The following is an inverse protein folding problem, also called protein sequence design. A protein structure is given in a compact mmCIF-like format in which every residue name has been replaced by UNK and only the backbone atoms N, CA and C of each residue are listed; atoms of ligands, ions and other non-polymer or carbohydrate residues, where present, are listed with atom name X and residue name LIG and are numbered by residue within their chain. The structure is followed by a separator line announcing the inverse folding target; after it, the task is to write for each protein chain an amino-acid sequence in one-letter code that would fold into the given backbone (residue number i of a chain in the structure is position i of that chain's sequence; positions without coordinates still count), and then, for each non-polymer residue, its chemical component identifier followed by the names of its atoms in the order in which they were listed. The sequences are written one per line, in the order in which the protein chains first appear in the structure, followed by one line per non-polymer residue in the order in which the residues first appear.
data_IF_223222171170
#
_entry.id   IF_223222171170
#
_cell.length_a   1.000
_cell.length_b   1.000
_cell.length_c   1.000
_cell.angle_alpha   90.00
_cell.angle_beta   90.00
_cell.angle_gamma   90.00
#
_symmetry.space_group_name_H-M   'P 1'
#
loop_
_entity.id
_entity.type
_entity.pdbx_description
1 polymer ?
#
# COMPACT_ATOMS: atom_id res chain seq x y z
N UNK A 1 16.03 -24.62 10.60
CA UNK A 1 15.88 -24.88 9.57
C UNK A 1 14.76 -24.85 8.87
N UNK A 2 13.95 -24.39 8.05
CA UNK A 2 12.22 -24.44 8.28
C UNK A 2 11.94 -23.95 6.73
N UNK A 3 12.15 -25.17 5.94
CA UNK A 3 11.46 -25.01 4.17
C UNK A 3 9.75 -25.60 4.07
N UNK A 4 9.32 -25.00 3.06
CA UNK A 4 8.14 -25.32 2.82
C UNK A 4 7.69 -25.70 1.04
N UNK A 5 7.30 -26.46 0.84
CA UNK A 5 6.93 -26.21 -0.80
C UNK A 5 5.98 -27.16 -1.54
N UNK A 6 5.63 -26.38 -2.38
CA UNK A 6 4.24 -26.40 -3.20
C UNK A 6 5.00 -27.19 -4.42
N UNK A 7 3.58 -28.41 -4.55
CA UNK A 7 3.88 -29.30 -6.26
C UNK A 7 2.35 -28.98 -6.55
N UNK A 8 2.22 -28.25 -7.42
CA UNK A 8 1.36 -28.34 -8.60
C UNK A 8 1.10 -29.11 -10.05
N UNK A 9 0.36 -29.77 -10.32
CA UNK A 9 0.60 -30.60 -11.78
C UNK A 9 -1.51 -30.46 -11.93
N UNK A 10 -1.98 -30.90 -12.99
CA UNK A 10 -3.35 -30.85 -13.28
C UNK A 10 -4.50 -31.75 -12.19
N UNK A 11 -3.52 -32.50 -11.81
CA UNK A 11 -4.58 -33.15 -10.91
C UNK A 11 -3.87 -33.02 -9.41
N UNK A 12 -2.93 -32.61 -9.28
CA UNK A 12 -2.70 -32.41 -7.55
C UNK A 12 -1.88 -31.43 -7.07
N UNK A 13 -2.69 -30.86 -6.00
CA UNK A 13 -2.19 -29.90 -5.38
C UNK A 13 -1.75 -30.06 -3.96
N UNK A 14 -0.40 -30.35 -3.69
CA UNK A 14 0.28 -30.47 -2.62
C UNK A 14 1.66 -29.98 -1.90
N UNK A 15 1.71 -30.15 -1.10
CA UNK A 15 2.23 -29.14 0.17
C UNK A 15 3.57 -30.48 0.89
N UNK A 16 4.77 -30.08 0.82
CA UNK A 16 5.38 -30.64 2.00
C UNK A 16 6.74 -29.76 2.70
N UNK A 17 6.93 -29.94 3.93
CA UNK A 17 7.46 -28.94 4.84
C UNK A 17 8.56 -29.78 5.60
N UNK A 18 9.63 -29.39 6.42
CA UNK A 18 10.65 -29.71 7.26
C UNK A 18 10.97 -28.73 7.69
N UNK A 19 10.77 -29.10 9.15
CA UNK A 19 11.59 -28.50 10.04
C UNK A 19 12.93 -29.26 11.02
N UNK A 20 13.82 -28.53 10.96
CA UNK A 20 14.85 -28.89 11.74
C UNK A 20 15.12 -28.15 12.78
N UNK A 21 14.99 -29.08 14.22
CA UNK A 21 15.17 -28.16 15.32
C UNK A 21 16.92 -29.52 16.63
N UNK A 22 17.23 -28.33 16.34
CA UNK A 22 19.08 -29.60 16.97
C UNK A 22 18.92 -31.00 16.04
N UNK A 23 19.24 -31.81 16.92
CA UNK A 23 19.90 -32.82 16.30
C UNK A 23 18.43 -33.81 15.70
N UNK A 24 17.19 -33.16 15.80
CA UNK A 24 15.71 -33.54 15.14
C UNK A 24 15.34 -32.51 13.93
N UNK A 25 14.44 -33.76 12.88
CA UNK A 25 13.78 -33.24 12.25
C UNK A 25 12.37 -33.57 12.37
N UNK A 26 11.28 -32.68 11.81
CA UNK A 26 10.34 -32.91 11.32
C UNK A 26 9.65 -32.58 10.14
N UNK A 27 9.04 -33.61 9.49
CA UNK A 27 8.38 -33.30 8.14
C UNK A 27 7.17 -33.78 7.86
N UNK A 28 6.35 -32.91 7.27
CA UNK A 28 4.89 -32.73 7.31
C UNK A 28 4.72 -32.88 6.13
N UNK A 29 3.59 -33.76 4.87
CA UNK A 29 3.28 -33.00 3.70
C UNK A 29 1.67 -33.44 3.41
N UNK A 30 1.19 -33.03 2.41
CA UNK A 30 -0.38 -33.11 2.25
C UNK A 30 -1.06 -32.55 1.12
N UNK A 31 -2.35 -32.64 0.93
CA UNK A 31 -2.70 -31.93 -0.60
C UNK A 31 -2.64 -30.41 0.94
N UNK A 32 -2.93 -29.08 -0.32
CA UNK A 32 -2.92 -28.23 0.03
C UNK A 32 -4.81 -27.95 0.56
N UNK A 33 -4.62 -27.22 1.94
CA UNK A 33 -5.60 -27.38 2.57
C UNK A 33 -6.04 -28.49 3.26
N UNK A 34 -5.27 -29.40 3.32
CA UNK A 34 -5.98 -30.41 4.94
C UNK A 34 -4.60 -30.71 5.63
N UNK A 35 -4.35 -31.24 6.66
CA UNK A 35 -4.17 -30.96 7.97
C UNK A 35 -2.53 -31.91 7.87
N UNK A 36 -2.39 -32.67 7.05
CA UNK A 36 -1.14 -33.09 6.39
C UNK A 36 -0.83 -34.68 7.45
N UNK A 37 0.20 -34.96 7.05
CA UNK A 37 0.58 -36.36 7.61
C UNK A 37 1.97 -35.92 8.29
N UNK A 38 2.89 -35.84 9.75
CA UNK A 38 3.67 -35.88 10.28
C UNK A 38 4.47 -37.30 10.18
N UNK A 39 5.50 -36.82 10.44
CA UNK A 39 6.93 -37.74 10.34
C UNK A 39 8.31 -37.25 11.24
N UNK A 40 8.57 -37.29 12.32
CA UNK A 40 9.76 -36.90 13.11
C UNK A 40 10.92 -38.09 12.99
N UNK A 41 11.92 -37.62 12.86
CA UNK A 41 13.13 -38.37 13.00
C UNK A 41 13.71 -37.61 13.70
N UNK A 42 14.85 -38.20 14.79
CA UNK A 42 15.90 -38.07 16.08
C UNK A 42 17.52 -38.25 15.49
N UNK A 43 18.28 -37.55 15.22
CA UNK A 43 19.61 -38.24 15.29
C UNK A 43 20.76 -38.38 16.30
N UNK A 44 22.02 -38.71 16.47
CA UNK A 44 22.60 -38.68 17.41
C UNK A 44 23.37 -37.16 17.48
N UNK A 45 23.36 -36.31 16.23
CA UNK A 45 24.27 -35.01 16.20
C UNK A 45 23.35 -34.30 15.10
N UNK A 46 23.89 -32.90 15.88
CA UNK A 46 23.48 -32.00 14.60
C UNK A 46 23.29 -31.93 13.12
N UNK A 47 24.73 -32.37 12.76
CA UNK A 47 24.85 -31.90 11.95
C UNK A 47 24.92 -33.40 10.42
N UNK A 48 24.54 -34.33 11.28
CA UNK A 48 23.89 -35.48 10.75
C UNK A 48 22.80 -35.38 10.49
N UNK A 49 21.55 -34.88 11.52
CA UNK A 49 19.96 -34.06 11.31
C UNK A 49 19.90 -33.35 9.87
N UNK A 50 21.20 -32.28 9.96
CA UNK A 50 21.13 -30.93 8.84
C UNK A 50 21.32 -31.29 7.59
N UNK A 51 22.40 -32.76 7.65
CA UNK A 51 23.02 -32.68 6.13
C UNK A 51 21.83 -33.87 5.67
N UNK A 52 21.19 -34.93 6.22
CA UNK A 52 19.91 -35.77 5.59
C UNK A 52 18.55 -34.61 5.70
N UNK A 53 18.46 -33.68 5.96
CA UNK A 53 16.84 -32.89 6.12
C UNK A 53 17.71 -31.59 4.43
N UNK A 54 18.71 -31.76 4.29
CA UNK A 54 19.19 -30.89 3.01
C UNK A 54 19.38 -31.92 1.96
N UNK A 55 19.24 -33.20 2.09
CA UNK A 55 19.11 -33.90 0.96
C UNK A 55 17.95 -34.26 0.61
N UNK A 56 16.58 -34.69 1.81
CA UNK A 56 15.29 -34.58 1.34
C UNK A 56 14.83 -33.14 0.70
N UNK A 57 15.16 -31.97 0.74
CA UNK A 57 14.95 -30.87 0.31
C UNK A 57 15.44 -30.71 -1.24
N UNK A 58 16.86 -31.42 -1.02
CA UNK A 58 16.93 -31.30 -3.20
C UNK A 58 16.29 -32.18 -3.69
N UNK A 59 16.22 -33.75 -2.92
CA UNK A 59 15.19 -34.38 -3.95
C UNK A 59 13.83 -34.31 -4.04
N UNK A 60 12.93 -33.42 -3.20
CA UNK A 60 11.92 -32.99 -3.32
C UNK A 60 11.75 -31.52 -4.85
N UNK A 61 13.14 -30.54 -4.24
CA UNK A 61 13.10 -29.65 -5.53
C UNK A 61 13.10 -30.17 -6.67
N UNK A 62 14.39 -31.99 -7.31
CA UNK A 62 14.23 -32.37 -8.16
C UNK A 62 13.10 -32.89 -9.05
N UNK A 63 11.56 -33.44 -7.93
CA UNK A 63 10.66 -33.46 -8.52
C UNK A 63 9.82 -32.70 -8.60
N UNK A 64 10.24 -30.99 -8.96
CA UNK A 64 9.39 -30.06 -9.20
C UNK A 64 8.58 -29.47 -8.46
N UNK A 65 8.81 -29.63 -6.97
CA UNK A 65 8.38 -28.90 -5.88
C UNK A 65 9.30 -27.39 -5.97
N UNK A 66 8.50 -26.37 -5.73
CA UNK A 66 8.86 -24.70 -5.44
C UNK A 66 8.72 -24.43 -4.02
N UNK A 67 10.02 -24.09 -3.98
CA UNK A 67 9.58 -23.10 -2.34
C UNK A 67 8.82 -21.77 -2.15
N UNK A 68 7.57 -22.24 -1.39
CA UNK A 68 6.59 -21.48 -1.04
C UNK A 68 7.44 -20.59 0.04
N UNK A 69 7.69 -19.30 0.11
CA UNK A 69 8.11 -18.63 1.41
C UNK A 69 7.49 -18.70 2.59
N UNK A 70 8.15 -19.51 3.33
CA UNK A 70 7.22 -19.55 4.72
C UNK A 70 7.45 -18.74 6.02
N UNK A 71 7.43 -17.50 6.10
CA UNK A 71 7.60 -16.80 7.26
C UNK A 71 6.41 -18.22 8.78
N UNK A 72 7.81 -17.36 9.47
CA UNK A 72 7.66 -19.05 10.40
C UNK A 72 6.20 -18.61 11.83
N UNK A 73 5.08 -20.04 11.27
CA UNK A 73 4.44 -19.75 12.67
C UNK A 73 4.94 -20.81 13.57
N UNK A 74 4.95 -19.84 14.63
CA UNK A 74 5.57 -20.84 15.98
C UNK A 74 4.19 -21.43 16.57
N UNK A 75 3.64 -21.99 16.99
CA UNK A 75 2.87 -22.42 17.62
C UNK A 75 3.28 -22.82 19.31
N UNK A 76 2.23 -22.04 20.28
CA UNK A 76 1.83 -22.76 21.57
C UNK A 76 0.52 -22.30 21.75
N UNK A 77 -0.62 -22.42 22.13
CA UNK A 77 -2.07 -21.83 22.41
C UNK A 77 -1.74 -22.64 24.17
N UNK A 78 -1.55 -21.55 25.11
CA UNK A 78 -2.74 -21.14 26.52
C UNK A 78 -2.11 -20.14 27.12
N UNK A 79 -2.90 -19.24 26.75
CA UNK A 79 -3.48 -18.69 27.46
C UNK A 79 -4.57 -17.70 27.09
N UNK A 80 -5.50 -18.29 27.22
CA UNK A 80 -7.01 -17.62 26.47
C UNK A 80 -6.94 -16.38 27.74
N UNK A 81 -6.62 -15.12 27.29
CA UNK A 81 -6.98 -13.85 27.60
C UNK A 81 -7.08 -12.67 27.13
N UNK A 82 -7.67 -12.13 25.95
CA UNK A 82 -7.51 -10.61 25.92
C UNK A 82 -6.44 -10.19 24.91
N UNK A 83 -6.02 -10.45 23.59
CA UNK A 83 -6.03 -9.16 22.72
C UNK A 83 -6.47 -9.13 21.79
N UNK A 84 -7.62 -8.46 21.66
CA UNK A 84 -7.93 -7.63 20.40
C UNK A 84 -6.50 -7.14 19.97
N UNK A 85 -6.05 -7.45 18.83
CA UNK A 85 -5.37 -6.92 18.03
C UNK A 85 -5.87 -5.82 17.37
N UNK A 86 -5.20 -4.41 18.09
CA UNK A 86 -5.65 -3.11 17.60
C UNK A 86 -5.16 -2.65 15.88
N UNK A 87 -5.73 -3.27 15.18
CA UNK A 87 -4.90 -2.48 13.67
C UNK A 87 -5.13 -0.98 13.97
N UNK A 88 -3.72 -1.37 13.67
CA UNK A 88 -3.35 0.01 13.62
C UNK A 88 -3.91 0.89 12.91
N UNK A 89 -4.56 1.53 12.84
CA UNK A 89 -5.87 2.62 11.77
C UNK A 89 -4.48 3.58 11.25
N UNK A 90 -3.93 3.30 9.77
CA UNK A 90 -2.83 3.81 9.02
C UNK A 90 -3.42 5.25 7.99
N UNK A 91 -5.10 4.66 8.10
CA UNK A 91 -5.68 5.29 6.72
C UNK A 91 -6.38 6.36 7.78
N UNK A 92 -6.88 7.41 6.96
CA UNK A 92 -7.36 8.63 7.32
C UNK A 92 -9.06 8.73 7.47
N UNK A 93 -9.43 9.10 7.88
CA UNK A 93 -11.21 9.11 7.51
C UNK A 93 -11.41 9.98 6.02
N UNK A 94 -10.87 10.80 5.68
CA UNK A 94 -10.45 11.87 4.53
C UNK A 94 -10.33 10.60 3.89
N UNK A 95 -9.70 9.73 3.87
CA UNK A 95 -8.34 8.84 2.63
C UNK A 95 -10.47 7.52 2.16
N UNK A 96 -10.97 6.99 3.41
CA UNK A 96 -12.46 6.44 3.31
C UNK A 96 -13.48 7.35 2.64
N UNK A 97 -13.16 8.63 2.97
CA UNK A 97 -14.73 9.32 2.49
C UNK A 97 -13.84 9.72 1.23
N UNK A 98 -12.95 10.16 0.67
CA UNK A 98 -12.19 10.18 -0.91
C UNK A 98 -12.97 8.23 -1.08
N UNK A 99 -12.33 7.41 -1.19
CA UNK A 99 -12.22 6.31 -1.85
C UNK A 99 -13.93 5.97 -1.61
N UNK A 100 -14.85 6.20 -1.23
CA UNK A 100 -16.47 5.95 -0.89
C UNK A 100 -17.02 7.03 -2.14
N UNK A 101 -16.36 7.95 -2.21
CA UNK A 101 -16.95 9.03 -3.55
C UNK A 101 -16.08 8.13 -4.65
N UNK A 102 -14.58 7.88 -4.95
CA UNK A 102 -14.19 7.51 -5.76
C UNK A 102 -14.36 6.16 -6.07
N UNK A 103 -14.93 5.20 -5.72
CA UNK A 103 -14.96 3.47 -6.31
C UNK A 103 -16.62 3.76 -7.38
N UNK A 104 -17.17 4.61 -6.70
CA UNK A 104 -18.37 5.03 -8.16
C UNK A 104 -18.26 5.22 -9.69
N UNK A 105 -16.70 6.30 -9.63
CA UNK A 105 -15.94 6.57 -10.76
C UNK A 105 -15.58 5.36 -12.03
N UNK A 106 -15.48 4.00 -11.21
CA UNK A 106 -15.20 3.02 -11.89
C UNK A 106 -16.83 2.77 -13.07
N UNK A 107 -17.07 2.32 -14.26
CA UNK A 107 -17.60 1.78 -15.73
C UNK A 107 -17.55 0.17 -14.88
N UNK A 108 -16.57 0.04 -14.61
CA UNK A 108 -16.93 -1.91 -13.92
C UNK A 108 -17.84 -2.27 -13.24
N UNK A 109 -19.13 -2.39 -12.94
CA UNK A 109 -19.65 -2.21 -11.41
C UNK A 109 -18.86 -3.59 -10.35
N UNK A 110 -17.97 -4.35 -11.55
CA UNK A 110 -17.01 -5.65 -10.51
C UNK A 110 -15.69 -5.18 -9.79
N UNK A 111 -15.08 -3.76 -10.76
CA UNK A 111 -14.12 -3.41 -10.07
C UNK A 111 -14.68 -2.61 -8.82
N UNK A 112 -15.65 -1.69 -8.80
CA UNK A 112 -16.16 -0.92 -7.71
C UNK A 112 -16.60 -1.68 -5.98
N UNK A 113 -17.53 -2.87 -6.85
CA UNK A 113 -17.54 -4.05 -5.54
C UNK A 113 -16.40 -4.47 -5.26
N UNK A 114 -15.28 -4.53 -5.57
CA UNK A 114 -13.89 -4.93 -5.24
C UNK A 114 -13.36 -4.04 -4.27
N UNK A 115 -13.17 -2.88 -5.27
CA UNK A 115 -12.56 -2.25 -4.21
C UNK A 115 -13.21 -1.92 -2.88
N UNK A 116 -14.38 -1.30 -2.75
CA UNK A 116 -15.29 -1.52 -1.20
C UNK A 116 -15.02 -2.62 -0.61
N UNK A 117 -14.35 -3.93 -1.15
CA UNK A 117 -14.81 -4.89 -0.03
C UNK A 117 -12.92 -5.10 0.21
N UNK A 118 -11.86 -4.34 -0.72
CA UNK A 118 -10.71 -4.15 0.10
C UNK A 118 -10.37 -4.08 2.05
N UNK A 119 -9.57 -4.99 2.38
CA UNK A 119 -9.45 -4.29 3.66
C UNK A 119 -7.93 -3.75 3.66
N UNK A 120 -8.77 -2.15 3.36
CA UNK A 120 -7.38 -1.18 3.19
C UNK A 120 -6.45 -0.95 3.98
N UNK A 121 -6.58 -1.06 5.49
CA UNK A 121 -5.84 -1.65 6.41
C UNK A 121 -4.68 -2.45 6.23
N UNK A 122 -4.76 -3.34 6.37
CA UNK A 122 -4.06 -4.52 5.32
C UNK A 122 -3.65 -4.24 4.15
N UNK A 123 -3.90 -3.52 3.38
CA UNK A 123 -3.16 -2.61 2.16
C UNK A 123 -2.23 -1.97 2.39
N UNK A 124 -2.85 -0.66 3.18
CA UNK A 124 -1.66 0.22 3.59
C UNK A 124 -0.71 -0.37 4.45
N UNK A 125 -0.94 -1.61 5.32
CA UNK A 125 0.01 -2.25 6.32
C UNK A 125 1.20 -2.62 5.56
N UNK A 126 1.13 -3.50 4.27
CA UNK A 126 1.88 -3.92 3.43
C UNK A 126 2.66 -2.93 2.70
N UNK A 127 2.42 -1.45 1.89
CA UNK A 127 2.73 -0.72 1.47
C UNK A 127 3.75 -0.04 3.05
N UNK A 128 3.28 0.23 3.91
CA UNK A 128 4.24 0.72 5.30
C UNK A 128 5.60 0.12 5.23
N UNK A 129 5.32 -1.36 5.13
CA UNK A 129 6.39 -2.12 5.61
C UNK A 129 7.42 -2.09 4.76
N UNK A 130 7.25 -2.13 3.21
CA UNK A 130 7.96 -1.88 2.21
C UNK A 130 8.42 -0.52 1.52
N UNK A 131 7.86 0.72 2.28
CA UNK A 131 8.70 1.91 2.36
C UNK A 131 9.64 1.86 3.27
N UNK A 132 9.26 1.59 4.81
CA UNK A 132 10.18 1.61 5.80
C UNK A 132 11.14 0.57 5.44
N UNK A 133 11.32 -0.76 4.50
CA UNK A 133 12.22 -1.37 4.26
C UNK A 133 13.17 -0.66 3.26
N UNK A 134 12.28 0.09 2.61
CA UNK A 134 13.43 0.86 1.15
C UNK A 134 14.09 1.76 2.25
N UNK A 135 13.62 3.05 3.24
CA UNK A 135 14.06 3.37 4.12
C UNK A 135 15.56 3.14 4.75
N UNK A 136 15.72 1.38 4.66
CA UNK A 136 16.03 0.84 5.84
C UNK A 136 17.57 1.01 4.87
N UNK A 137 17.35 0.52 3.87
CA UNK A 137 18.16 0.24 2.50
C UNK A 137 18.76 1.61 2.28
N UNK A 138 18.00 2.49 2.14
CA UNK A 138 18.40 4.01 1.66
C UNK A 138 19.62 4.66 2.10
N UNK A 139 19.34 3.95 4.05
CA UNK A 139 20.35 4.69 4.70
C UNK A 139 21.36 4.33 5.38
N UNK A 140 22.03 2.52 4.70
CA UNK A 140 22.63 2.23 4.46
C UNK A 140 23.77 2.91 3.49
N UNK A 141 23.46 3.18 2.46
CA UNK A 141 23.69 3.59 1.45
C UNK A 141 25.06 5.26 1.56
N UNK A 142 26.57 4.92 1.40
CA UNK A 142 27.50 5.97 0.90
C UNK A 142 27.06 7.26 -0.04
N UNK A 143 25.64 8.01 0.04
CA UNK A 143 25.54 8.71 -0.64
C UNK A 143 25.42 10.05 -0.16
N UNK A 144 25.82 11.32 -1.15
CA UNK A 144 25.51 12.74 -0.73
C UNK A 144 23.94 12.91 0.18
N UNK A 145 24.22 14.04 0.79
CA UNK A 145 22.75 14.16 1.67
C UNK A 145 21.44 14.68 0.49
N UNK A 146 20.80 13.85 0.94
CA UNK A 146 19.67 14.15 -0.51
C UNK A 146 18.47 15.65 -0.37
N UNK A 147 18.75 16.36 -0.91
CA UNK A 147 17.84 17.34 -1.41
C UNK A 147 16.01 17.00 -1.88
N UNK A 148 16.11 15.91 -2.82
CA UNK A 148 14.76 16.01 -3.25
C UNK A 148 14.02 14.29 -3.22
N UNK A 149 13.55 13.56 -2.80
CA UNK A 149 13.00 12.64 -2.98
C UNK A 149 11.67 12.41 -3.92
N UNK A 150 12.37 11.91 -5.50
CA UNK A 150 11.20 11.63 -6.32
C UNK A 150 10.56 10.63 -6.15
N UNK A 151 9.11 10.76 -6.31
CA UNK A 151 8.54 9.25 -6.37
C UNK A 151 7.47 9.51 -6.98
N UNK A 152 6.97 8.37 -8.30
CA UNK A 152 6.38 8.08 -8.98
C UNK A 152 5.58 6.91 -9.67
N UNK A 153 4.21 7.37 -9.74
CA UNK A 153 4.04 5.80 -10.31
C UNK A 153 4.36 5.22 -11.83
N UNK A 154 5.10 4.70 -11.47
CA UNK A 154 5.82 3.63 -12.68
C UNK A 154 4.64 3.50 -13.91
N UNK A 155 4.46 4.44 -14.48
CA UNK A 155 3.54 4.11 -16.07
C UNK A 155 4.00 3.22 -17.16
N UNK A 156 5.69 3.89 -17.30
CA UNK A 156 6.26 3.10 -18.10
C UNK A 156 6.93 1.71 -18.38
N UNK A 157 7.27 0.93 -16.72
CA UNK A 157 7.33 -0.51 -17.04
C UNK A 157 6.17 -0.82 -16.52
N UNK A 158 5.79 -0.76 -15.27
CA UNK A 158 4.85 -1.66 -14.59
C UNK A 158 3.95 -1.53 -14.76
N UNK A 159 2.91 -0.55 -14.66
CA UNK A 159 1.54 0.32 -14.43
C UNK A 159 1.05 0.30 -13.21
N UNK A 160 1.85 -0.22 -12.46
CA UNK A 160 1.03 -1.15 -10.95
C UNK A 160 2.02 -0.81 -9.46
N UNK A 161 3.15 -0.37 -9.98
CA UNK A 161 4.03 0.48 -9.21
C UNK A 161 4.41 1.21 -8.75
N UNK A 162 4.81 1.96 -7.40
CA UNK A 162 5.68 3.29 -7.54
C UNK A 162 6.89 3.25 -6.77
N UNK A 163 7.38 4.04 -8.24
CA UNK A 163 9.19 4.33 -7.95
C UNK A 163 9.50 5.39 -6.90
N UNK A 164 10.77 4.73 -6.30
CA UNK A 164 11.47 5.86 -5.53
C UNK A 164 12.97 6.19 -6.15
N UNK A 165 12.87 7.56 -6.31
CA UNK A 165 14.08 7.63 -6.62
C UNK A 165 14.85 9.16 -5.85
N UNK A 166 16.12 9.67 -5.75
CA UNK A 166 16.94 10.38 -5.01
C UNK A 166 16.94 11.48 -6.11
N UNK A 167 17.33 12.63 -5.71
CA UNK A 167 18.38 13.97 -6.13
C UNK A 167 19.38 14.55 -4.98
N UNK A 168 20.48 14.57 -5.30
CA UNK A 168 21.29 14.65 -4.51
C UNK A 168 21.82 15.96 -4.81
N UNK A 169 22.44 16.28 -5.87
CA UNK A 169 22.54 17.58 -6.46
C UNK A 169 21.92 19.28 -6.03
N UNK A 170 20.36 18.62 -6.12
CA UNK A 170 19.72 19.49 -6.19
C UNK A 170 18.52 19.70 -5.18
N UNK A 171 18.14 20.91 -4.54
CA UNK A 171 17.05 20.96 -3.25
C UNK A 171 15.85 21.88 -3.71
N UNK A 172 15.70 22.27 -5.06
CA UNK A 172 14.61 22.97 -5.75
C UNK A 172 13.79 22.27 -6.59
N UNK A 173 12.62 22.21 -6.17
CA UNK A 173 11.02 21.55 -6.67
C UNK A 173 11.13 21.56 -7.96
N UNK A 174 11.67 22.52 -9.20
CA UNK A 174 11.45 22.68 -9.95
C UNK A 174 12.45 21.93 -10.51
N UNK A 175 13.71 21.88 -10.49
CA UNK A 175 14.60 20.54 -10.86
C UNK A 175 15.17 19.66 -11.24
N UNK A 176 13.92 19.43 -10.07
CA UNK A 176 13.77 17.41 -9.81
C UNK A 176 13.41 16.81 -11.13
N UNK A 177 13.40 16.99 -12.17
CA UNK A 177 12.78 16.41 -13.40
C UNK A 177 14.06 16.64 -14.46
N UNK A 178 14.61 17.35 -14.59
CA UNK A 178 15.93 17.72 -14.96
C UNK A 178 17.40 17.00 -15.06
N UNK A 179 17.88 16.55 -14.19
CA UNK A 179 18.79 15.67 -13.96
C UNK A 179 18.63 14.13 -13.73
N UNK A 180 18.76 13.51 -14.49
CA UNK A 180 17.92 12.24 -14.41
C UNK A 180 18.30 11.24 -13.08
N UNK A 181 17.63 10.57 -13.21
CA UNK A 181 17.54 9.39 -11.92
C UNK A 181 18.40 9.13 -11.70
N UNK A 182 18.52 8.73 -10.18
CA UNK A 182 19.95 8.20 -9.24
C UNK A 182 20.08 6.85 -9.60
N UNK A 183 18.81 6.25 -8.66
CA UNK A 183 18.37 5.03 -8.47
C UNK A 183 16.96 4.94 -8.42
N UNK A 184 16.30 4.59 -9.27
CA UNK A 184 15.15 4.10 -9.19
C UNK A 184 14.96 2.75 -8.91
N UNK A 185 14.08 2.99 -7.93
CA UNK A 185 13.57 1.66 -7.47
C UNK A 185 11.74 1.64 -6.98
N UNK A 186 11.28 0.57 -7.86
CA UNK A 186 10.22 -0.25 -7.52
C UNK A 186 9.60 -0.33 -6.38
N UNK A 187 9.87 0.42 -5.41
CA UNK A 187 9.40 0.24 -3.95
C UNK A 187 7.51 -0.10 -3.31
N UNK A 188 6.84 0.50 -4.11
CA UNK A 188 5.39 -0.18 -3.74
C UNK A 188 4.81 -1.40 -4.75
N UNK A 189 4.78 -2.42 -4.70
CA UNK A 189 3.84 -3.10 -5.53
C UNK A 189 2.47 -3.91 -5.59
N UNK A 190 1.47 -3.16 -6.33
CA UNK A 190 0.20 -3.60 -6.41
C UNK A 190 0.00 -5.25 -6.46
N UNK A 191 0.78 -5.64 -7.85
CA UNK A 191 0.48 -6.89 -8.61
C UNK A 191 -0.01 -7.57 -8.00
N UNK A 192 0.34 -8.06 -6.52
CA UNK A 192 -0.67 -8.87 -5.51
C UNK A 192 -2.22 -8.65 -5.49
N UNK A 193 -2.28 -7.17 -5.54
CA UNK A 193 -3.50 -6.86 -4.98
C UNK A 193 -4.83 -6.98 -6.49
N UNK A 194 -3.65 -6.89 -7.80
CA UNK A 194 -4.38 -7.10 -8.77
C UNK A 194 -4.63 -8.27 -9.49
N UNK A 195 -3.56 -9.11 -8.63
CA UNK A 195 -3.85 -11.08 -9.15
C UNK A 195 -4.82 -11.40 -8.21
N UNK A 196 -5.36 -10.80 -6.25
CA UNK A 196 -5.79 -11.67 -5.63
C UNK A 196 -7.41 -10.95 -5.75
N UNK A 197 -6.87 -9.83 -5.92
CA UNK A 197 -8.48 -8.90 -5.34
C UNK A 197 -9.38 -8.60 -6.69
N UNK A 198 -8.53 -8.31 -8.29
CA UNK A 198 -9.09 -7.76 -9.11
C UNK A 198 -9.22 -9.23 -9.50
N UNK A 199 -8.43 -10.34 -9.81
CA UNK A 199 -8.32 -11.48 -10.37
C UNK A 199 -7.81 -11.34 -11.76
N UNK A 200 -7.01 -10.37 -12.03
CA UNK A 200 -6.74 -9.81 -13.65
C UNK A 200 -5.01 -10.12 -13.22
N UNK A 201 -4.40 -10.11 -14.86
CA UNK A 201 -2.89 -10.15 -14.41
C UNK A 201 -2.44 -8.85 -14.79
N UNK A 202 -1.35 -8.14 -13.71
CA UNK A 202 -0.69 -6.78 -13.64
C UNK A 202 0.11 -6.38 -15.12
N UNK A 203 0.34 -7.75 -15.52
CA UNK A 203 1.17 -7.24 -17.07
C UNK A 203 0.34 -6.36 -18.19
N UNK A 204 -0.06 -5.05 -18.51
CA UNK A 204 -0.80 -4.26 -19.41
C UNK A 204 -1.90 -4.49 -18.76
N UNK A 205 -2.60 -4.36 -17.67
CA UNK A 205 -3.41 -3.61 -16.87
C UNK A 205 -4.36 -3.14 -17.14
N UNK A 206 -3.50 -1.66 -17.75
CA UNK A 206 -4.45 -0.71 -18.40
C UNK A 206 -5.32 -0.99 -19.15
N UNK A 207 -4.49 -1.87 -20.35
CA UNK A 207 -5.33 -2.51 -21.64
C UNK A 207 -6.46 -3.30 -21.08
N UNK A 208 -6.46 -4.16 -19.70
CA UNK A 208 -7.40 -4.93 -19.32
C UNK A 208 -8.94 -3.96 -18.73
N UNK A 209 -8.54 -3.14 -18.09
CA UNK A 209 -9.25 -2.13 -17.67
C UNK A 209 -9.35 -0.80 -18.20
N UNK A 210 -9.03 -0.42 -19.00
CA UNK A 210 -9.27 0.47 -19.92
C UNK A 210 -9.54 1.73 -18.88
N UNK A 211 -10.16 2.98 -19.14
CA UNK A 211 -10.91 3.85 -18.16
C UNK A 211 -10.98 3.93 -16.63
N UNK A 212 -10.84 3.11 -16.43
CA UNK A 212 -11.23 2.11 -14.82
C UNK A 212 -9.95 2.00 -14.65
N UNK A 213 -8.70 2.14 -15.26
CA UNK A 213 -6.93 1.98 -14.59
C UNK A 213 -7.07 3.34 -13.81
N UNK A 214 -7.31 4.34 -14.53
CA UNK A 214 -7.19 5.45 -13.78
C UNK A 214 -8.08 6.00 -12.07
N UNK A 215 -9.02 5.25 -12.50
CA UNK A 215 -9.95 5.29 -10.87
C UNK A 215 -8.71 4.25 -10.15
N UNK A 216 -8.52 3.06 -10.60
CA UNK A 216 -7.56 2.47 -9.88
C UNK A 216 -6.39 3.30 -9.23
N UNK A 217 -5.37 3.38 -10.40
CA UNK A 217 -3.95 4.07 -10.48
C UNK A 217 -4.29 5.47 -9.06
N UNK A 218 -5.55 6.27 -9.05
CA UNK A 218 -5.46 7.27 -8.36
C UNK A 218 -6.08 7.15 -6.53
N UNK A 219 -6.89 5.62 -6.49
CA UNK A 219 -6.88 5.57 -5.38
C UNK A 219 -6.00 4.55 -4.39
N UNK A 220 -4.73 4.35 -5.34
CA UNK A 220 -3.65 3.97 -5.03
C UNK A 220 -2.48 4.78 -4.55
N UNK A 221 -2.51 5.50 -5.58
CA UNK A 221 -1.89 7.14 -5.34
C UNK A 221 -2.25 7.67 -4.25
N UNK A 222 -3.24 8.11 -3.87
CA UNK A 222 -3.67 8.62 -2.52
C UNK A 222 -3.51 7.49 -1.29
N UNK A 223 -3.62 6.75 -1.30
CA UNK A 223 -3.37 5.62 -0.62
C UNK A 223 -1.77 5.62 0.02
N UNK A 224 -1.05 5.52 -0.81
CA UNK A 224 0.18 5.29 -0.69
C UNK A 224 0.96 6.70 0.05
N UNK A 225 0.56 7.83 -0.79
CA UNK A 225 0.61 9.20 -0.26
C UNK A 225 0.73 9.50 1.05
N UNK A 226 -0.87 8.96 1.72
CA UNK A 226 -0.64 9.15 3.55
C UNK A 226 0.15 8.19 4.21
N UNK A 227 0.36 7.13 3.64
CA UNK A 227 1.51 6.23 4.05
C UNK A 227 2.73 6.48 3.97
N UNK A 228 3.45 7.19 3.30
CA UNK A 228 4.86 7.76 3.01
C UNK A 228 4.62 8.71 4.30
N UNK A 229 3.95 9.97 3.57
CA UNK A 229 4.11 10.88 5.10
C UNK A 229 3.77 10.20 6.23
N UNK A 230 3.47 9.33 6.40
CA UNK A 230 3.46 8.51 8.17
C UNK A 230 4.95 7.58 8.04
N UNK A 231 5.22 7.43 7.66
CA UNK A 231 7.01 6.82 7.40
C UNK A 231 7.85 7.95 7.42
N UNK A 232 7.78 8.96 7.33
CA UNK A 232 8.75 10.20 7.86
C UNK A 232 9.10 10.31 8.98
N UNK A 233 8.49 9.77 9.98
CA UNK A 233 8.50 9.75 11.40
C UNK A 233 9.43 8.13 12.00
N UNK A 234 9.47 7.66 11.11
CA UNK A 234 10.26 6.41 11.17
C UNK A 234 11.75 6.51 11.51
N UNK A 235 12.12 6.05 12.59
CA UNK A 235 13.99 6.09 12.70
C UNK A 235 14.57 6.24 11.28
N UNK A 236 14.44 5.00 10.14
CA UNK A 236 15.51 5.04 8.96
C UNK A 236 15.44 5.98 8.46
N UNK A 237 14.08 6.73 8.28
CA UNK A 237 13.87 8.03 7.49
C UNK A 237 14.83 8.89 7.73
N UNK A 238 14.59 9.13 9.63
CA UNK A 238 15.08 10.43 10.05
C UNK A 238 16.56 10.21 9.83
N UNK A 239 17.06 9.17 10.09
CA UNK A 239 18.69 9.18 9.56
C UNK A 239 19.49 9.15 8.52
N UNK A 240 18.48 9.28 7.15
CA UNK A 240 19.26 9.45 6.02
C UNK A 240 19.70 10.75 5.88
N UNK A 241 21.25 11.15 5.59
CA UNK A 241 21.40 12.40 5.23
C UNK A 241 20.36 13.02 4.55
N UNK A 242 20.35 14.58 4.67
CA UNK A 242 19.24 15.29 3.73
C UNK A 242 20.12 16.96 3.71
N UNK A 243 19.85 17.76 2.62
CA UNK A 243 19.80 18.57 2.30
C UNK A 243 18.34 19.46 3.39
N UNK A 244 18.47 21.02 3.79
CA UNK A 244 17.92 21.72 4.61
C UNK A 244 17.59 23.25 3.27
N UNK A 245 16.74 23.14 2.84
CA UNK A 245 15.58 22.14 2.94
C UNK A 245 15.49 20.75 2.20
N UNK A 246 14.55 19.97 2.48
CA UNK A 246 14.61 18.76 1.31
C UNK A 246 13.13 18.80 1.02
N UNK A 247 12.72 17.79 -0.08
CA UNK A 247 11.40 17.74 -0.52
C UNK A 247 11.06 16.78 -1.04
N UNK A 248 9.76 16.02 -0.45
CA UNK A 248 9.55 15.03 -1.48
C UNK A 248 8.08 15.39 -2.24
N UNK A 249 8.51 14.65 -3.65
CA UNK A 249 7.84 15.07 -4.58
C UNK A 249 7.09 13.81 -5.29
N UNK A 250 5.58 13.70 -5.89
CA UNK A 250 5.13 12.96 -5.84
C UNK A 250 4.27 13.19 -7.29
N UNK A 251 4.98 12.19 -8.53
CA UNK A 251 4.27 12.18 -9.99
C UNK A 251 3.34 11.27 -10.22
N UNK A 252 2.05 11.58 -10.97
CA UNK A 252 1.22 10.50 -11.73
C UNK A 252 1.91 9.64 -12.53
N UNK A 253 2.30 10.60 -13.39
CA UNK A 253 2.89 9.80 -14.85
C UNK A 253 4.31 10.04 -15.31
N UNK A 254 4.84 9.31 -16.05
CA UNK A 254 6.09 9.85 -16.06
C UNK A 254 6.96 11.05 -17.04
N UNK A 255 5.66 11.77 -17.94
CA UNK A 255 5.60 12.90 -18.25
C UNK A 255 4.78 13.83 -17.79
N UNK A 256 4.45 13.85 -16.60
CA UNK A 256 3.69 14.87 -16.33
C UNK A 256 4.39 16.07 -15.92
N UNK A 257 4.09 17.20 -16.39
CA UNK A 257 4.78 18.73 -15.63
C UNK A 257 4.05 19.12 -14.49
N UNK A 258 3.29 18.21 -13.81
CA UNK A 258 2.21 18.39 -12.88
C UNK A 258 3.11 17.68 -11.45
N UNK A 259 3.88 17.13 -11.23
CA UNK A 259 4.77 16.98 -10.41
C UNK A 259 4.42 17.50 -8.77
N UNK A 260 3.72 17.27 -7.96
CA UNK A 260 3.19 17.55 -6.97
C UNK A 260 4.50 17.84 -5.46
N UNK A 261 4.71 18.64 -4.64
CA UNK A 261 5.86 18.53 -3.61
C UNK A 261 4.66 18.52 -2.80
N UNK A 262 4.37 16.77 -2.26
CA UNK A 262 3.82 16.22 -0.97
C UNK A 262 4.13 16.54 0.14
N UNK A 263 5.43 17.26 0.77
CA UNK A 263 6.22 17.28 1.50
C UNK A 263 7.65 18.15 1.85
N UNK A 264 7.05 19.30 2.18
CA UNK A 264 8.18 20.21 2.49
C UNK A 264 8.85 20.24 3.48
N UNK A 265 9.91 20.35 3.78
CA UNK A 265 10.79 20.33 5.16
C UNK A 265 10.98 21.94 6.11
N UNK A 266 10.95 22.56 5.33
CA UNK A 266 10.93 23.87 5.68
C UNK A 266 9.14 24.81 5.98
N UNK A 267 8.64 23.69 5.82
CA UNK A 267 7.08 23.91 5.72
C UNK A 267 6.53 25.09 5.48
N UNK A 268 6.86 25.82 4.00
CA UNK A 268 6.45 27.09 3.42
C UNK A 268 5.40 26.51 2.49
N UNK A 269 5.11 25.26 2.01
CA UNK A 269 4.24 24.43 1.09
C UNK A 269 3.43 23.83 1.53
N UNK A 270 2.40 24.11 1.62
CA UNK A 270 1.05 23.08 2.09
C UNK A 270 0.12 22.74 1.58
N UNK A 271 0.55 21.47 0.83
CA UNK A 271 -0.68 20.84 -0.17
C UNK A 271 -1.21 19.75 1.02
N UNK A 272 -2.65 19.67 0.78
CA UNK A 272 -3.37 18.47 1.48
C UNK A 272 -3.92 17.81 0.34
N UNK A 273 -3.51 16.51 0.77
CA UNK A 273 -4.01 15.53 -0.23
C UNK A 273 -5.49 15.23 -0.73
N UNK A 274 -6.62 16.04 0.23
CA UNK A 274 -7.74 16.09 -0.72
C UNK A 274 -8.35 16.95 -1.05
N UNK A 275 -7.79 17.94 -1.84
CA UNK A 275 -8.03 19.46 -1.89
C UNK A 275 -9.30 19.66 -2.52
N UNK A 276 -9.69 18.00 -2.79
CA UNK A 276 -11.51 17.88 -3.62
C UNK A 276 -12.12 18.11 -2.77
N UNK A 277 -12.42 17.37 -1.37
CA UNK A 277 -12.99 17.13 -0.34
C UNK A 277 -12.85 19.03 0.09
N UNK A 278 -12.19 19.25 0.10
CA UNK A 278 -11.94 21.29 0.78
C UNK A 278 -13.03 21.96 -0.37
N UNK A 279 -12.95 21.97 -1.30
CA UNK A 279 -13.43 22.49 -2.69
C UNK A 279 -15.35 22.65 -2.36
N UNK A 280 -15.80 21.65 -2.05
CA UNK A 280 -17.01 21.77 -1.95
C UNK A 280 -17.46 21.63 -0.57
N UNK A 281 -18.26 22.82 -0.08
CA UNK A 281 -18.45 23.16 0.96
C UNK A 281 -19.21 22.38 2.37
N UNK A 282 -18.33 21.09 2.53
CA UNK A 282 -19.10 20.26 3.32
C UNK A 282 -17.84 20.69 4.33
N UNK A 283 -18.35 21.12 5.51
CA UNK A 283 -18.21 21.60 7.04
C UNK A 283 -17.79 20.12 7.70
N UNK A 284 -16.73 19.66 7.60
CA UNK A 284 -15.81 18.37 8.37
C UNK A 284 -15.58 18.54 9.27
N UNK A 285 -16.38 20.10 10.31
CA UNK A 285 -15.90 19.82 11.43
C UNK A 285 -17.28 19.21 11.88
N UNK A 286 -18.36 19.02 11.37
CA UNK A 286 -19.78 18.53 11.35
C UNK A 286 -20.03 17.13 11.89
N UNK A 287 -19.22 16.39 11.56
CA UNK A 287 -18.44 15.04 11.04
C UNK A 287 -18.11 14.60 12.40
N UNK A 288 -17.29 15.21 12.70
CA UNK A 288 -16.05 15.39 13.97
C UNK A 288 -17.00 15.22 15.55
N UNK A 289 -16.75 14.09 16.37
CA UNK A 289 -17.56 13.82 17.80
C UNK A 289 -16.41 14.13 18.40
N UNK A 290 -16.01 15.51 19.13
CA UNK A 290 -15.13 15.76 19.92
C UNK A 290 -15.26 14.66 21.62
N UNK A 291 -16.11 14.09 21.41
CA UNK A 291 -16.15 13.05 22.62
C UNK A 291 -15.13 11.98 22.52
N UNK A 292 -15.16 11.57 21.15
CA UNK A 292 -14.95 10.25 20.93
C UNK A 292 -13.58 9.97 20.54
N UNK A 293 -13.39 11.85 19.76
CA UNK A 293 -12.38 11.71 18.37
C UNK A 293 -12.70 11.15 17.53
N UNK A 294 -13.98 10.01 17.00
CA UNK A 294 -13.94 9.47 16.21
C UNK A 294 -15.29 10.74 14.89
N UNK A 295 -15.13 10.06 14.13
CA UNK A 295 -16.45 10.75 12.58
C UNK A 295 -17.52 9.29 12.58
N UNK A 296 -18.75 10.16 13.52
CA UNK A 296 -19.70 9.81 13.05
C UNK A 296 -20.53 9.57 11.70
N UNK A 297 -20.29 8.43 10.51
CA UNK A 297 -21.08 8.29 9.56
C UNK A 297 -22.02 6.92 10.04
N UNK A 298 -22.87 8.07 10.49
CA UNK A 298 -24.30 7.02 10.40
C UNK A 298 -25.37 6.94 8.68
N UNK A 299 -24.96 5.67 8.29
CA UNK A 299 -25.32 5.00 7.12
C UNK A 299 -26.70 5.38 6.43
N UNK A 300 -27.72 6.34 7.63
CA UNK A 300 -28.76 6.76 6.98
C UNK A 300 -28.78 8.10 6.48
N UNK A 301 -27.19 9.30 6.57
CA UNK A 301 -26.89 10.15 5.71
C UNK A 301 -26.76 10.20 4.61
N UNK A 302 -26.50 8.68 3.70
CA UNK A 302 -26.00 8.35 2.39
C UNK A 302 -27.12 8.69 1.39
N UNK A 303 -28.38 8.25 1.80
CA UNK A 303 -29.46 8.98 0.71
C UNK A 303 -29.74 10.33 0.81
N UNK A 304 -28.73 11.20 0.96
CA UNK A 304 -29.51 12.66 0.42
C UNK A 304 -27.96 13.21 -0.10
N UNK A 305 -27.19 12.25 -0.95
CA UNK A 305 -26.12 12.89 -1.54
C UNK A 305 -26.88 12.65 -3.29
N UNK A 306 -27.43 13.96 -3.93
CA UNK A 306 -28.43 13.38 -4.81
C UNK A 306 -27.99 12.47 -5.95
N UNK A 307 -28.17 11.97 -6.58
CA UNK A 307 -27.67 10.40 -7.67
C UNK A 307 -27.73 11.48 -8.92
N UNK A 308 -27.90 12.15 -9.12
CA UNK A 308 -27.59 13.56 -9.93
C UNK A 308 -26.36 14.14 -10.67
N UNK A 309 -25.04 13.56 -10.56
CA UNK A 309 -23.59 14.09 -10.81
C UNK A 309 -23.82 13.88 -12.73
N UNK A 310 -25.15 14.43 -13.50
CA UNK A 310 -24.61 13.75 -14.91
C UNK A 310 -23.89 15.21 -15.37
N UNK A 311 -23.24 14.87 -16.50
CA UNK A 311 -22.67 15.27 -17.32
C UNK A 311 -21.78 16.53 -17.16
N UNK A 312 -20.53 16.61 -17.78
CA UNK A 312 -19.45 17.94 -17.50
C UNK A 312 -20.06 18.11 -18.71
N UNK A 313 -20.80 18.96 -19.33
CA UNK A 313 -20.56 20.71 -19.63
C UNK A 313 -20.85 21.77 -19.77
N UNK A 314 -20.59 22.61 -20.08
CA UNK A 314 -21.15 24.33 -19.47
C UNK A 314 -19.88 24.74 -18.13
N UNK A 315 -19.03 25.03 -18.52
CA UNK A 315 -18.21 26.68 -18.30
C UNK A 315 -18.38 27.51 -18.93
N UNK A 316 -19.69 28.12 -18.81
CA UNK A 316 -20.16 29.46 -19.78
C UNK A 316 -21.70 29.78 -19.07
N UNK A 317 -21.20 30.98 -17.74
CA UNK A 317 -21.83 31.85 -17.18
C UNK A 317 -21.87 31.84 -15.94
N UNK A 318 -21.59 33.09 -15.51
CA UNK A 318 -21.30 33.91 -14.42
C UNK A 318 -22.43 34.14 -13.85
N UNK A 319 -22.65 34.64 -12.61
CA UNK A 319 -21.82 35.94 -11.55
C UNK A 319 -22.11 35.62 -9.92
N UNK A 320 -20.99 36.21 -8.93
CA UNK A 320 -20.99 36.23 -7.80
C UNK A 320 -22.56 36.60 -7.40
N UNK A 321 -23.23 36.23 -6.04
CA UNK A 321 -24.41 36.62 -5.14
C UNK A 321 -24.02 36.58 -3.78
N UNK A 322 -23.34 38.05 -3.05
CA UNK A 322 -23.89 38.22 -1.89
C UNK A 322 -24.29 37.68 -0.87
N UNK A 323 -23.31 37.64 0.51
CA UNK A 323 -23.53 37.17 1.42
C UNK A 323 -24.77 38.63 2.11
N UNK A 324 -26.41 37.92 2.84
CA UNK A 324 -26.46 38.87 3.78
C UNK A 324 -28.16 37.90 4.22
N UNK A 325 -28.04 37.83 5.67
CA UNK A 325 -29.25 37.62 6.37
C UNK A 325 -28.95 37.72 7.92
N UNK A 326 -29.02 39.45 8.42
CA UNK A 326 -29.36 39.14 9.47
C UNK A 326 -30.77 38.99 10.11
N UNK A 327 -31.25 38.66 11.00
CA UNK A 327 -32.30 38.69 11.55
C UNK A 327 -32.06 39.23 12.98
N UNK A 328 -32.70 40.32 13.31
CA UNK A 328 -32.92 40.83 14.36
C UNK A 328 -34.50 41.21 14.37
N UNK A 329 -34.97 40.58 15.22
CA UNK A 329 -36.81 41.04 15.93
C UNK A 329 -36.54 41.11 17.09
N UNK A 330 -37.23 42.56 17.50
CA UNK A 330 -37.45 42.81 18.96
C UNK A 330 -38.85 43.77 18.60
N UNK A 331 -40.11 43.22 18.88
CA UNK A 331 -41.34 44.06 18.96
C UNK A 331 -41.82 44.85 17.38
#
# INVERSE_FOLDING_TARGET
MKKYLIYQDEGSHKFWSIEVSGSTFTVTFGKIGSSGQSSTKTFSDEKECLQEAEKLLREKLKKGYVEAGLTEQKSETESREQNSESIQKLLSDSFHQFLKVKVKDFEESKYAKTFQKINWEKEAEKVFQSICSYWKKLKEKDIEPIGIFDIRWDDAATQYSIEFDYDTESNDPKNAMEEGAVDNESVIDFSDLIRKNLKEEPDDIWETMGEDYIVMQNILCKMSREIILQTLKEDSFLQIEKQTPYYLMFAYHHDDEESEVIFDSSGKIKNSPYQELTKKGIDLSKLYNSKDKSMLIDDRNLEEIPDEIGDYQDLEHCPAGTRKSQNFRIR
#
